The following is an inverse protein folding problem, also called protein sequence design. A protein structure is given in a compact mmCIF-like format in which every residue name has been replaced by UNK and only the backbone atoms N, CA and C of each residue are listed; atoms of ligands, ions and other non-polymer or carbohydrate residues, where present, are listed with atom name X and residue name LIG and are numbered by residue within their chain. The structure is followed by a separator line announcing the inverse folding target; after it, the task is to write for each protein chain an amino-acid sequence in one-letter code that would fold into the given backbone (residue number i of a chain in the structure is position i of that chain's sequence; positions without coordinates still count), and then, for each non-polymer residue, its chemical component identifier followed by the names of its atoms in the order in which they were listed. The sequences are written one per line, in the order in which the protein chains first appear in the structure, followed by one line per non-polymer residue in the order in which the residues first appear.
data_IF_837612420262
#
_entry.id   IF_837612420262
#
_cell.length_a   1.000
_cell.length_b   1.000
_cell.length_c   1.000
_cell.angle_alpha   90.00
_cell.angle_beta   90.00
_cell.angle_gamma   90.00
#
_symmetry.space_group_name_H-M   'P 1'
#
loop_
_entity.id
_entity.type
_entity.pdbx_description
1 polymer ?
#
# COMPACT_ATOMS: atom_id res chain seq x y z
N UNK A 1 -15.69 15.05 4.60
CA UNK A 1 -14.14 16.36 3.56
C UNK A 1 -15.25 16.42 2.21
N UNK A 2 -14.70 17.63 1.96
CA UNK A 2 -14.89 17.50 0.71
C UNK A 2 -13.22 18.12 -0.06
N UNK A 3 -12.94 17.47 -1.11
CA UNK A 3 -11.83 17.94 -2.36
C UNK A 3 -11.80 19.52 -3.04
N UNK A 4 -11.10 20.11 -2.71
CA UNK A 4 -10.78 21.19 -3.40
C UNK A 4 -10.18 20.79 -4.75
N UNK A 5 -9.70 19.58 -5.17
CA UNK A 5 -9.71 19.26 -6.26
C UNK A 5 -9.51 17.57 -6.30
N UNK A 6 -10.13 17.37 -7.16
CA UNK A 6 -10.18 15.96 -7.40
C UNK A 6 -11.74 14.94 -7.32
N UNK A 7 -11.07 13.72 -6.55
CA UNK A 7 -12.76 12.91 -6.33
C UNK A 7 -12.03 12.35 -4.82
N UNK A 8 -13.33 12.45 -3.90
CA UNK A 8 -13.34 11.42 -2.97
C UNK A 8 -14.34 10.57 -2.48
N UNK A 9 -13.75 9.63 -2.63
CA UNK A 9 -14.76 7.91 -2.41
C UNK A 9 -15.00 7.56 -1.07
N UNK A 10 -16.19 7.14 -0.07
CA UNK A 10 -16.02 6.53 1.10
C UNK A 10 -16.29 5.15 0.49
N UNK A 11 -16.02 4.88 1.58
CA UNK A 11 -16.57 2.79 2.05
C UNK A 11 -16.79 2.36 3.40
N UNK A 12 -17.77 1.83 3.27
CA UNK A 12 -18.50 1.28 4.47
C UNK A 12 -18.31 -0.30 4.67
N UNK A 13 -17.88 -0.42 5.91
CA UNK A 13 -17.64 -2.57 6.29
C UNK A 13 -18.07 -2.62 7.20
N UNK A 14 -18.47 -3.83 7.63
CA UNK A 14 -19.16 -4.71 8.42
C UNK A 14 -19.91 -3.83 9.37
N UNK A 15 -21.24 -3.86 8.58
CA UNK A 15 -22.32 -2.63 9.49
C UNK A 15 -22.04 -2.01 9.67
N UNK A 16 -20.94 -1.23 9.36
CA UNK A 16 -20.51 0.63 9.80
C UNK A 16 -19.41 0.33 11.10
N UNK A 17 -18.91 -0.82 11.02
CA UNK A 17 -17.67 -0.61 11.81
C UNK A 17 -16.67 -0.42 11.72
N UNK A 18 -16.54 -0.26 10.59
CA UNK A 18 -14.96 -0.22 9.61
C UNK A 18 -15.91 1.18 8.30
N UNK A 19 -15.03 2.91 8.53
CA UNK A 19 -15.35 3.46 7.32
C UNK A 19 -13.93 3.89 6.91
N UNK A 20 -13.96 3.63 5.47
CA UNK A 20 -12.60 4.08 4.79
C UNK A 20 -12.99 5.31 3.86
N UNK A 21 -12.29 6.47 3.91
CA UNK A 21 -12.53 7.14 3.12
C UNK A 21 -10.66 8.09 2.06
N UNK A 22 -11.45 7.66 0.65
CA UNK A 22 -10.31 7.75 -0.28
C UNK A 22 -10.31 9.41 -1.03
N UNK A 23 -8.95 10.11 -0.90
CA UNK A 23 -8.92 11.74 -1.95
C UNK A 23 -7.96 10.65 -2.91
N UNK A 24 -8.53 11.16 -4.12
CA UNK A 24 -7.57 11.00 -5.31
C UNK A 24 -7.35 12.18 -6.19
N UNK A 25 -6.28 12.91 -6.60
CA UNK A 25 -6.36 14.29 -7.67
C UNK A 25 -6.47 13.87 -8.81
N UNK A 26 -7.81 13.89 -9.57
CA UNK A 26 -8.17 12.78 -10.48
C UNK A 26 -9.40 13.31 -10.90
N UNK A 27 -9.79 13.41 -12.39
CA UNK A 27 -11.39 13.89 -12.86
C UNK A 27 -12.33 12.85 -12.20
N UNK A 28 -13.15 13.73 -12.24
CA UNK A 28 -14.54 12.58 -11.46
C UNK A 28 -15.26 11.69 -13.00
N UNK A 29 -14.66 10.75 -13.02
CA UNK A 29 -15.86 9.28 -13.45
C UNK A 29 -15.61 8.33 -13.09
N UNK A 30 -16.93 7.49 -13.68
CA UNK A 30 -17.26 6.02 -13.25
C UNK A 30 -16.17 5.03 -12.63
N UNK A 31 -15.22 4.92 -13.93
CA UNK A 31 -13.55 4.10 -13.83
C UNK A 31 -13.53 4.77 -12.75
N UNK A 32 -12.89 5.93 -12.32
CA UNK A 32 -12.19 6.36 -11.17
C UNK A 32 -12.41 6.21 -10.19
N UNK A 33 -14.13 6.16 -10.03
CA UNK A 33 -14.93 6.03 -8.87
C UNK A 33 -14.83 4.52 -8.48
N UNK A 34 -14.94 3.74 -9.13
CA UNK A 34 -14.65 2.52 -8.91
C UNK A 34 -13.02 1.95 -8.48
N UNK A 35 -12.46 2.36 -9.20
CA UNK A 35 -11.10 2.44 -8.79
C UNK A 35 -10.84 2.46 -7.22
N UNK A 36 -11.04 4.06 -6.94
CA UNK A 36 -10.86 4.55 -5.62
C UNK A 36 -11.84 3.48 -4.85
N UNK A 37 -12.67 2.95 -4.72
CA UNK A 37 -14.05 1.96 -4.36
C UNK A 37 -12.96 0.96 -4.10
N UNK A 38 -12.52 0.49 -5.08
CA UNK A 38 -12.00 -0.79 -4.71
C UNK A 38 -10.09 -0.59 -3.87
N UNK A 39 -9.97 0.20 -4.22
CA UNK A 39 -8.72 0.59 -3.12
C UNK A 39 -9.05 1.12 -1.53
N UNK A 40 -10.42 1.88 -1.35
CA UNK A 40 -11.31 1.51 -0.19
C UNK A 40 -11.27 0.56 0.46
N UNK A 41 -11.82 -0.59 -0.34
CA UNK A 41 -11.73 -2.14 0.06
C UNK A 41 -10.65 -2.98 0.27
N UNK A 42 -9.68 -2.83 -0.23
CA UNK A 42 -7.92 -3.34 -0.16
C UNK A 42 -7.76 -2.48 1.66
N UNK A 43 -8.08 -0.94 1.87
CA UNK A 43 -7.78 -0.38 2.86
C UNK A 43 -8.46 -0.91 4.29
N UNK A 44 -9.81 -1.16 3.74
CA UNK A 44 -10.48 -2.23 4.95
C UNK A 44 -10.43 -3.34 5.22
N UNK A 45 -9.63 -4.03 4.75
CA UNK A 45 -9.43 -5.78 4.22
C UNK A 45 -7.49 -5.61 5.26
N UNK A 46 -6.86 -4.95 4.78
CA UNK A 46 -5.26 -5.24 5.07
C UNK A 46 -4.75 -3.84 6.18
N UNK A 47 -5.51 -3.24 6.45
CA UNK A 47 -5.56 -2.29 7.44
C UNK A 47 -3.88 -1.09 7.32
N UNK A 48 -3.53 -0.47 5.98
CA UNK A 48 -2.66 0.03 5.68
C UNK A 48 -2.25 0.98 6.83
N UNK A 49 -0.95 1.39 7.23
CA UNK A 49 -0.70 2.40 8.01
C UNK A 49 0.02 4.01 7.94
N UNK A 50 0.54 3.58 6.16
CA UNK A 50 0.99 4.69 5.35
C UNK A 50 0.60 4.06 3.60
N UNK A 51 0.63 5.90 2.58
CA UNK A 51 0.39 5.29 1.64
C UNK A 51 1.01 4.70 0.97
N UNK A 52 2.49 5.26 1.28
CA UNK A 52 4.12 4.52 0.63
C UNK A 52 4.74 4.37 1.33
N UNK A 53 6.20 3.78 0.83
CA UNK A 53 7.18 3.52 2.06
C UNK A 53 8.16 5.24 2.32
N UNK A 54 7.83 5.59 1.05
CA UNK A 54 8.61 7.33 0.82
C UNK A 54 7.93 8.11 1.78
N UNK A 55 6.40 7.70 2.48
CA UNK A 55 6.02 8.42 3.56
C UNK A 55 6.42 7.85 4.96
N UNK A 56 6.85 6.50 4.94
CA UNK A 56 7.38 5.58 6.69
C UNK A 56 8.53 6.95 7.24
N UNK A 57 8.18 7.28 8.47
CA UNK A 57 9.53 7.93 8.88
C UNK A 57 10.65 7.23 9.18
N UNK A 58 11.30 7.66 9.10
CA UNK A 58 13.06 6.83 9.63
C UNK A 58 13.03 6.90 10.59
N UNK A 59 12.37 7.28 12.34
CA UNK A 59 12.50 6.71 13.13
C UNK A 59 11.49 5.43 13.38
N UNK A 60 10.76 5.42 12.18
CA UNK A 60 9.36 4.27 12.43
C UNK A 60 10.52 2.60 12.19
N UNK A 61 11.26 3.23 10.64
CA UNK A 61 12.23 1.91 9.63
C UNK A 61 13.45 1.41 11.34
N UNK A 62 14.26 2.57 11.61
CA UNK A 62 15.16 2.63 12.76
C UNK A 62 14.35 1.67 14.16
N UNK A 63 13.32 1.98 14.61
CA UNK A 63 12.66 1.32 15.47
C UNK A 63 12.45 -0.28 15.38
N UNK A 64 11.79 -0.07 13.73
CA UNK A 64 11.36 -1.85 13.54
C UNK A 64 12.72 -2.46 13.25
N UNK A 65 13.74 -1.75 12.95
CA UNK A 65 15.10 -2.73 12.56
C UNK A 65 15.90 -3.00 14.13
N UNK A 66 15.63 -2.27 14.94
CA UNK A 66 16.06 -2.56 15.96
C UNK A 66 15.14 -3.57 16.93
N UNK A 67 14.17 -3.62 16.69
CA UNK A 67 13.17 -4.91 16.98
C UNK A 67 14.05 -6.13 16.49
N UNK A 68 13.97 -6.11 15.07
CA UNK A 68 14.43 -7.47 14.28
C UNK A 68 15.52 -7.39 14.44
N UNK A 69 16.38 -6.72 14.89
CA UNK A 69 18.31 -6.97 15.21
C UNK A 69 18.06 -7.56 16.22
N UNK A 70 16.97 -7.70 18.00
CA UNK A 70 17.43 -8.38 18.69
C UNK A 70 16.61 -9.63 18.71
N UNK A 71 15.31 -9.68 18.03
CA UNK A 71 15.12 -11.01 17.57
C UNK A 71 16.09 -11.98 16.90
N UNK A 72 16.50 -11.23 15.77
CA UNK A 72 17.69 -12.13 15.05
C UNK A 72 18.87 -12.78 16.27
N UNK A 73 19.35 -11.99 17.13
CA UNK A 73 20.39 -12.17 17.70
C UNK A 73 20.04 -13.16 19.03
N UNK A 74 18.68 -13.15 19.12
CA UNK A 74 18.10 -14.02 20.28
C UNK A 74 17.37 -15.38 19.83
N UNK A 75 17.38 -15.58 18.26
CA UNK A 75 17.19 -16.75 17.55
C UNK A 75 18.70 -18.01 17.83
N UNK A 76 18.42 -18.71 17.98
CA UNK A 76 19.78 -19.86 18.05
C UNK A 76 20.22 -20.43 16.77
N UNK A 77 19.18 -20.43 15.70
CA UNK A 77 19.92 -20.47 14.42
C UNK A 77 20.95 -18.91 13.67
N UNK A 78 20.68 -18.01 14.27
CA UNK A 78 21.56 -16.91 14.23
C UNK A 78 23.10 -17.47 14.91
N UNK A 79 23.07 -17.46 15.85
CA UNK A 79 24.16 -17.83 16.97
C UNK A 79 25.28 -18.12 16.50
N UNK A 80 25.62 -18.53 14.90
CA UNK A 80 26.89 -18.68 13.83
C UNK A 80 26.94 -18.01 12.74
N UNK A 81 25.98 -16.95 13.16
CA UNK A 81 26.21 -16.24 11.35
C UNK A 81 26.85 -14.74 11.90
N UNK A 82 27.97 -13.84 10.80
CA UNK A 82 28.30 -13.33 10.72
C UNK A 82 27.40 -11.89 10.92
N UNK A 83 27.30 -10.99 11.88
CA UNK A 83 26.88 -9.33 12.18
C UNK A 83 26.30 -9.10 10.67
N UNK A 84 27.01 -8.75 9.50
CA UNK A 84 26.72 -8.65 8.33
C UNK A 84 25.47 -9.51 7.38
N UNK A 85 25.35 -10.62 8.04
CA UNK A 85 24.44 -11.43 7.49
C UNK A 85 23.29 -11.32 8.20
N UNK A 86 23.47 -11.39 9.18
CA UNK A 86 22.38 -10.77 10.20
C UNK A 86 21.63 -9.53 9.82
N UNK A 87 22.09 -7.99 9.48
CA UNK A 87 22.05 -6.48 9.15
C UNK A 87 21.32 -7.05 7.27
N UNK A 88 21.69 -8.19 6.52
CA UNK A 88 21.38 -7.74 5.53
C UNK A 88 20.15 -8.77 5.20
N UNK A 89 20.10 -9.67 6.20
CA UNK A 89 18.16 -10.51 6.60
C UNK A 89 17.32 -9.47 7.31
N UNK A 90 17.98 -8.91 8.04
CA UNK A 90 16.87 -7.82 8.55
C UNK A 90 16.12 -7.08 7.75
N UNK A 91 17.67 -6.27 6.81
CA UNK A 91 17.04 -5.67 5.64
C UNK A 91 16.06 -5.89 4.55
N UNK A 92 16.25 -7.39 4.58
CA UNK A 92 15.33 -7.93 3.79
C UNK A 92 13.73 -8.17 4.41
N UNK A 93 13.99 -8.15 5.32
CA UNK A 93 12.50 -8.68 6.36
C UNK A 93 11.97 -7.22 6.27
N UNK A 94 12.72 -6.24 7.12
CA UNK A 94 12.04 -4.41 7.42
C UNK A 94 11.25 -4.46 6.05
N UNK A 95 12.26 -5.00 4.46
CA UNK A 95 11.85 -4.20 3.13
C UNK A 95 10.34 -5.14 2.90
N UNK A 96 10.13 -5.98 3.48
CA UNK A 96 8.84 -7.11 3.18
C UNK A 96 8.04 -6.70 4.12
N UNK A 97 8.17 -6.25 5.16
CA UNK A 97 7.32 -5.53 6.05
C UNK A 97 6.67 -4.10 5.67
N UNK A 98 7.80 -3.55 5.46
CA UNK A 98 7.28 -2.45 4.43
C UNK A 98 6.00 -2.26 3.74
N UNK A 99 5.80 -3.25 2.72
CA UNK A 99 5.02 -3.51 1.39
C UNK A 99 3.85 -4.02 2.45
N UNK A 100 3.46 -4.76 3.28
CA UNK A 100 2.90 -5.12 4.19
C UNK A 100 1.77 -3.75 4.82
N UNK A 101 2.70 -3.17 5.28
CA UNK A 101 1.90 -1.47 6.15
C UNK A 101 1.69 -0.10 4.71
N UNK A 102 2.34 -0.70 3.89
CA UNK A 102 2.47 0.28 2.98
C UNK A 102 1.31 0.27 2.00
N UNK A 103 0.36 0.94 1.40
CA UNK A 103 -1.04 0.85 0.90
C UNK A 103 -0.42 -0.01 -0.76
N UNK A 104 -0.06 1.18 -1.25
CA UNK A 104 0.56 1.48 -2.74
C UNK A 104 1.52 -0.26 -3.17
N UNK A 105 1.92 -0.29 -2.11
CA UNK A 105 2.72 -1.50 -1.98
C UNK A 105 2.54 -3.37 -1.74
N UNK A 106 1.50 -2.69 -1.13
CA UNK A 106 0.27 -4.37 -0.69
C UNK A 106 -0.18 -4.82 -1.78
N UNK A 107 -0.04 -6.47 -2.08
CA UNK A 107 -0.46 -6.93 -2.98
C UNK A 107 -2.01 -6.89 -3.34
N UNK A 108 -2.80 -6.39 -4.22
CA UNK A 108 -4.06 -6.44 -4.52
C UNK A 108 -5.33 -7.46 -3.66
N UNK A 109 -5.44 -7.17 -3.35
CA UNK A 109 -6.44 -8.79 -2.95
C UNK A 109 -7.59 -8.94 -3.77
N UNK A 110 -7.61 -8.44 -5.04
CA UNK A 110 -8.64 -8.66 -6.04
C UNK A 110 -8.22 -9.25 -7.23
N UNK A 111 -6.44 -8.93 -7.73
CA UNK A 111 -5.51 -9.43 -8.37
C UNK A 111 -5.40 -11.21 -8.68
N UNK A 112 -5.55 -11.74 -9.57
CA UNK A 112 -5.19 -13.08 -9.39
C UNK A 112 -3.54 -13.39 -9.94
N UNK A 113 -2.90 -12.65 -9.98
CA UNK A 113 -1.00 -12.37 -10.74
C UNK A 113 -0.44 -11.62 -9.52
N UNK A 114 -0.95 -11.40 -8.62
CA UNK A 114 0.00 -10.68 -7.59
C UNK A 114 0.37 -9.58 -7.87
N UNK A 115 -0.55 -8.68 -8.38
CA UNK A 115 -0.10 -7.15 -8.59
C UNK A 115 -0.21 -6.24 -7.84
N UNK A 116 0.34 -5.33 -7.63
CA UNK A 116 0.43 -4.37 -6.58
C UNK A 116 -0.93 -3.43 -6.70
N UNK A 117 -1.08 -3.08 -6.09
CA UNK A 117 -2.12 -1.41 -5.94
C UNK A 117 -2.02 -0.52 -6.24
N UNK A 118 -0.02 -0.49 -5.96
CA UNK A 118 0.19 0.64 -7.19
C UNK A 118 -0.40 0.70 -8.51
N UNK A 119 0.25 -0.74 -9.05
CA UNK A 119 0.32 -1.04 -10.09
C UNK A 119 -1.21 -1.14 -10.89
N UNK A 120 -2.18 -1.72 -10.26
CA UNK A 120 -3.20 -1.85 -9.89
C UNK A 120 -4.18 0.01 -10.47
N UNK A 121 -3.70 0.97 -9.60
CA UNK A 121 -4.24 2.13 -10.14
C UNK A 121 -3.26 2.86 -11.63
N UNK A 122 -1.76 2.01 -11.58
CA UNK A 122 -1.77 2.69 -12.71
C UNK A 122 -2.30 2.44 -14.39
N UNK A 123 -2.48 1.13 -14.38
CA UNK A 123 -3.41 0.66 -15.18
C UNK A 123 -4.66 1.09 -15.51
N UNK A 124 -5.37 1.35 -14.44
CA UNK A 124 -6.97 2.39 -14.70
C UNK A 124 -6.73 3.70 -14.85
N UNK A 125 -5.83 4.25 -14.20
CA UNK A 125 -4.82 5.48 -14.77
C UNK A 125 -5.00 5.68 -16.25
N UNK A 126 -3.80 4.76 -16.87
CA UNK A 126 -3.86 4.49 -18.39
C UNK A 126 -5.35 4.31 -19.01
N UNK A 127 -5.80 3.61 -18.68
CA UNK A 127 -6.85 3.12 -19.63
C UNK A 127 -8.08 4.03 -19.82
N UNK A 128 -8.01 5.10 -18.74
CA UNK A 128 -8.94 6.01 -18.72
C UNK A 128 -8.25 7.07 -19.70
N UNK A 129 -7.10 7.33 -19.60
CA UNK A 129 -6.37 8.38 -20.58
C UNK A 129 -6.80 7.88 -22.07
N UNK A 130 -6.50 6.43 -22.40
CA UNK A 130 -6.57 5.93 -23.67
C UNK A 130 -8.03 6.33 -23.95
N UNK A 131 -9.04 6.17 -23.05
CA UNK A 131 -10.52 5.87 -23.60
C UNK A 131 -11.01 8.28 -23.83
N UNK A 132 -10.32 8.84 -23.39
CA UNK A 132 -10.39 10.07 -23.16
C UNK A 132 -9.60 10.33 -24.63
N UNK A 133 -8.93 9.86 -25.16
CA UNK A 133 -8.13 10.27 -26.38
C UNK A 133 -9.16 10.25 -27.50
N UNK A 134 -9.52 8.27 -27.14
CA UNK A 134 -10.39 8.02 -28.31
C UNK A 134 -11.63 9.10 -28.42
N UNK A 135 -12.43 9.31 -27.27
CA UNK A 135 -13.34 10.16 -27.26
C UNK A 135 -13.06 11.65 -27.32
N UNK A 136 -12.02 11.91 -27.75
CA UNK A 136 -11.58 13.33 -28.63
C UNK A 136 -11.04 13.58 -29.43
N UNK A 137 -11.63 12.14 -30.17
CA UNK A 137 -11.22 12.09 -31.84
C UNK A 137 -12.90 11.98 -32.46
#
# INVERSE_FOLDING_TARGET
RIATSGVVVDYIHAAGKIGVLVEAEAESSDAVKECLKNVAMQIAALNPKYLSSAEVPEEYKEHEKEILMAQAKNDPKNASKPDNIIEKMITGRLAKELKEVCLLEQEYVKATNKETVAKYIEQIAKETKELREMLAK
#
